data_IF_120721066571
#
_entry.id   IF_120721066571
#
_cell.length_a   1.000
_cell.length_b   1.000
_cell.length_c   1.000
_cell.angle_alpha   90.00
_cell.angle_beta   90.00
_cell.angle_gamma   90.00
#
_symmetry.space_group_name_H-M   'P 1'
#
loop_
_entity.id
_entity.type
_entity.pdbx_description
1 polymer ?
#
# COMPACT_ATOMS: atom_id res chain seq x y z
N UNK A 1 -1.20 -11.07 -9.90
CA UNK A 1 -0.60 -11.02 -8.74
C UNK A 1 -1.31 -11.42 -7.41
N UNK A 2 -0.99 -12.31 -6.60
CA UNK A 2 -2.03 -13.25 -4.95
C UNK A 2 -0.98 -12.28 -3.91
N UNK A 3 -1.71 -12.02 -2.92
CA UNK A 3 -0.86 -11.69 -1.74
C UNK A 3 -1.63 -12.22 -0.32
N UNK A 4 -0.70 -13.11 -0.06
CA UNK A 4 -1.06 -13.76 1.19
C UNK A 4 -1.35 -13.55 2.47
N UNK A 5 -1.71 -13.59 3.25
CA UNK A 5 -1.74 -13.18 4.84
C UNK A 5 -0.33 -13.51 5.01
N UNK A 6 0.27 -12.30 5.51
CA UNK A 6 1.86 -12.94 5.95
C UNK A 6 2.23 -11.59 7.32
N UNK A 7 3.37 -12.03 8.02
CA UNK A 7 3.16 -10.74 9.14
C UNK A 7 2.10 -11.27 10.53
N UNK A 8 2.46 -10.40 11.17
CA UNK A 8 1.50 -10.07 12.25
C UNK A 8 -0.25 -9.15 11.70
N UNK A 9 -1.21 -9.47 11.54
CA UNK A 9 -2.33 -8.36 11.76
C UNK A 9 -2.74 -7.88 12.37
N UNK A 10 -3.32 -6.24 11.84
CA UNK A 10 -3.79 -5.41 12.90
C UNK A 10 -4.87 -5.94 13.42
N UNK A 11 -5.05 -7.25 13.71
CA UNK A 11 -6.27 -7.84 15.01
C UNK A 11 -5.71 -8.67 15.54
N UNK A 12 -4.31 -9.19 15.78
CA UNK A 12 -3.40 -9.78 16.29
C UNK A 12 -2.87 -8.93 17.51
N UNK A 13 -2.40 -8.06 17.23
CA UNK A 13 -1.84 -6.47 18.10
C UNK A 13 -2.79 -6.29 18.94
N UNK A 14 -2.32 -6.55 20.33
CA UNK A 14 -3.05 -5.50 21.22
C UNK A 14 -3.23 -4.12 21.26
N UNK A 15 -4.66 -3.80 21.11
CA UNK A 15 -5.32 -2.35 21.22
C UNK A 15 -5.18 -1.88 22.64
N UNK A 16 -5.13 -0.78 22.97
CA UNK A 16 -4.94 -0.07 24.25
C UNK A 16 -6.00 0.22 25.00
N UNK A 17 -6.96 -0.80 24.27
CA UNK A 17 -8.56 -0.48 25.36
C UNK A 17 -8.49 -1.97 26.33
N UNK A 18 -9.34 -1.60 27.61
CA UNK A 18 -9.51 -2.69 28.59
C UNK A 18 -10.29 -3.73 28.44
N UNK A 19 -11.41 -3.49 28.16
CA UNK A 19 -11.96 -4.42 27.25
C UNK A 19 -13.25 -4.54 26.40
N UNK A 20 -13.47 -3.20 25.73
CA UNK A 20 -14.01 -3.41 24.44
C UNK A 20 -13.45 -1.60 23.66
N UNK A 21 -13.68 -1.83 22.41
CA UNK A 21 -12.93 -0.61 21.75
C UNK A 21 -14.85 0.05 21.10
N UNK A 22 -15.39 -0.71 20.95
CA UNK A 22 -16.52 -0.55 20.23
C UNK A 22 -17.77 -0.45 21.32
N UNK A 23 -18.92 0.35 20.98
CA UNK A 23 -20.25 0.63 21.81
C UNK A 23 -20.07 1.46 22.91
N UNK A 24 -20.73 1.39 24.10
CA UNK A 24 -20.82 2.24 25.24
C UNK A 24 -19.34 2.16 26.28
N UNK A 25 -19.27 2.85 27.23
CA UNK A 25 -17.89 2.36 28.43
C UNK A 25 -16.64 2.41 27.31
N UNK A 26 -16.66 2.72 26.04
CA UNK A 26 -15.21 2.68 25.46
C UNK A 26 -13.74 3.00 26.76
N UNK A 27 -12.72 2.00 26.60
CA UNK A 27 -11.93 2.39 27.88
C UNK A 27 -10.39 2.32 27.22
N UNK A 28 -10.22 3.10 26.07
CA UNK A 28 -9.32 3.53 25.13
C UNK A 28 -9.30 4.23 23.65
N UNK A 29 -8.61 4.15 22.93
CA UNK A 29 -8.33 4.95 21.44
C UNK A 29 -8.82 3.67 20.54
N UNK A 30 -8.52 2.61 20.95
CA UNK A 30 -8.72 1.54 19.75
C UNK A 30 -7.43 1.32 19.01
N UNK A 31 -6.31 1.91 19.16
CA UNK A 31 -4.82 2.24 18.65
C UNK A 31 -4.44 0.79 19.25
N UNK A 32 -3.51 -0.02 18.38
CA UNK A 32 -2.67 -0.74 18.88
C UNK A 32 -1.73 -0.40 19.27
N UNK A 33 -0.89 -1.00 20.26
CA UNK A 33 -0.13 -0.65 21.13
C UNK A 33 1.67 -1.35 20.35
N UNK A 34 1.13 -1.90 19.33
CA UNK A 34 2.27 -2.31 18.58
C UNK A 34 2.10 -1.96 17.12
N UNK A 35 3.22 -2.20 16.18
CA UNK A 35 2.86 -1.80 14.68
C UNK A 35 2.50 -3.44 14.04
N UNK A 36 1.68 -3.56 13.12
CA UNK A 36 0.77 -4.50 12.36
C UNK A 36 2.29 -4.49 11.26
N UNK A 37 2.54 -5.57 10.83
CA UNK A 37 3.12 -5.78 9.49
C UNK A 37 2.18 -6.66 8.12
N UNK A 38 1.11 -6.51 8.29
CA UNK A 38 0.29 -7.31 7.64
C UNK A 38 -0.96 -6.57 7.48
N UNK A 39 -1.83 -6.28 6.40
CA UNK A 39 -2.68 -6.24 6.72
C UNK A 39 -4.26 -7.31 7.39
N UNK A 40 -3.57 -8.41 7.21
CA UNK A 40 -4.60 -9.69 7.76
C UNK A 40 -5.86 -10.26 6.43
N UNK A 41 -5.61 -9.96 5.43
CA UNK A 41 -6.33 -9.84 4.01
C UNK A 41 -5.53 -10.49 3.16
N UNK A 42 -6.47 -11.51 2.38
CA UNK A 42 -5.98 -11.98 1.29
C UNK A 42 -6.20 -10.87 -0.16
N UNK A 43 -5.38 -11.03 -0.49
CA UNK A 43 -6.17 -9.89 -2.30
C UNK A 43 -5.03 -10.41 -3.35
N UNK A 44 -5.66 -10.06 -4.22
CA UNK A 44 -5.91 -10.15 -5.77
C UNK A 44 -5.64 -8.72 -6.69
N UNK A 45 -4.15 -8.68 -7.39
CA UNK A 45 -4.14 -7.74 -8.24
C UNK A 45 -4.22 -8.60 -9.27
N UNK A 46 -4.91 -7.68 -10.33
CA UNK A 46 -4.68 -7.46 -11.89
C UNK A 46 -4.07 -6.10 -12.52
N UNK A 47 -2.70 -5.91 -13.35
CA UNK A 47 -2.79 -5.30 -13.92
C UNK A 47 -2.16 -4.45 -14.93
N UNK A 48 -2.30 -3.92 -16.00
CA UNK A 48 -2.00 -3.46 -17.31
C UNK A 48 -1.10 -2.31 -17.24
N UNK A 49 0.42 -2.74 -18.13
CA UNK A 49 1.09 -1.63 -18.39
C UNK A 49 1.56 -1.71 -19.91
N UNK A 50 1.87 -0.43 -20.06
CA UNK A 50 1.93 0.20 -21.20
C UNK A 50 3.78 0.94 -21.05
N UNK A 51 3.90 0.99 -22.19
CA UNK A 51 5.46 1.55 -22.86
C UNK A 51 5.01 2.28 -24.16
N UNK A 52 5.19 3.47 -24.21
CA UNK A 52 5.40 3.88 -25.64
C UNK A 52 6.69 4.71 -26.21
N UNK A 53 7.54 4.06 -26.63
CA UNK A 53 9.16 4.66 -26.62
C UNK A 53 8.89 5.84 -28.27
N UNK A 54 9.08 7.58 -27.51
CA UNK A 54 9.09 8.59 -28.43
C UNK A 54 10.31 9.11 -27.72
N UNK A 55 11.54 8.94 -29.20
CA UNK A 55 12.85 9.55 -29.25
C UNK A 55 12.60 10.90 -29.02
N UNK A 56 13.22 11.64 -27.68
CA UNK A 56 13.92 10.62 -26.66
C UNK A 56 13.95 9.91 -25.70
N UNK A 57 12.63 10.06 -25.31
CA UNK A 57 11.44 9.87 -24.04
C UNK A 57 11.17 8.27 -24.53
N UNK A 58 10.32 7.81 -23.21
CA UNK A 58 9.45 6.54 -23.31
C UNK A 58 8.87 6.81 -22.59
N UNK A 59 7.41 6.60 -22.52
CA UNK A 59 6.38 6.98 -22.12
C UNK A 59 5.78 5.98 -21.41
N UNK A 60 5.70 5.58 -20.15
CA UNK A 60 5.02 4.84 -19.48
C UNK A 60 3.88 4.81 -18.79
N UNK A 61 2.95 3.77 -18.56
CA UNK A 61 1.49 3.92 -17.92
C UNK A 61 0.99 2.59 -17.39
N UNK A 62 0.45 2.33 -15.94
CA UNK A 62 0.01 1.24 -15.52
C UNK A 62 -1.64 1.52 -15.36
N UNK A 63 -2.30 0.44 -15.12
CA UNK A 63 -3.50 0.84 -14.51
C UNK A 63 -3.69 -0.46 -13.54
N UNK A 64 -3.73 -0.81 -12.48
CA UNK A 64 -4.28 -1.67 -11.63
C UNK A 64 -5.30 -1.84 -10.40
N UNK A 65 -5.82 -2.87 -10.38
CA UNK A 65 -6.87 -3.39 -9.36
C UNK A 65 -6.32 -4.27 -8.82
N UNK A 66 -6.77 -4.00 -7.23
CA UNK A 66 -6.65 -4.85 -6.49
C UNK A 66 -7.86 -5.33 -5.75
N UNK A 67 -8.09 -6.55 -5.76
CA UNK A 67 -9.43 -7.59 -4.68
C UNK A 67 -9.12 -7.60 -3.34
N UNK A 68 -9.60 -7.25 -2.67
CA UNK A 68 -9.58 -7.86 -1.35
C UNK A 68 -10.49 -8.62 -0.66
N UNK A 69 -10.21 -9.68 -0.63
CA UNK A 69 -11.11 -10.89 -0.13
C UNK A 69 -11.82 -10.52 1.74
N UNK A 70 -13.19 -10.11 1.47
CA UNK A 70 -13.45 -10.69 2.84
C UNK A 70 -13.12 -11.62 4.16
N UNK A 71 -12.95 -11.16 5.27
CA UNK A 71 -12.57 -12.17 5.90
C UNK A 71 -14.00 -12.38 7.14
N UNK A 72 -14.36 -13.67 7.73
CA UNK A 72 -15.02 -13.33 8.35
C UNK A 72 -14.67 -14.22 9.78
N UNK A 73 -15.06 -13.98 10.83
CA UNK A 73 -15.18 -14.45 12.23
C UNK A 73 -13.87 -13.38 13.09
N UNK A 74 -13.64 -12.41 12.79
CA UNK A 74 -12.45 -11.92 12.87
C UNK A 74 -12.27 -11.12 14.55
N UNK A 75 -11.96 -11.72 14.93
CA UNK A 75 -11.50 -11.20 16.52
C UNK A 75 -10.06 -10.22 16.74
N UNK A 76 -10.37 -9.32 17.52
CA UNK A 76 -9.40 -8.39 18.02
C UNK A 76 -8.70 -8.47 19.30
N UNK A 77 -7.58 -8.44 19.52
CA UNK A 77 -6.88 -8.76 20.93
C UNK A 77 -7.03 -7.06 21.62
N UNK A 78 -7.41 -7.52 22.71
CA UNK A 78 -7.57 -6.12 23.76
C UNK A 78 -6.27 -6.54 25.22
N UNK A 79 -6.36 -5.11 26.06
CA UNK A 79 -5.55 -6.01 26.79
C UNK A 79 -6.24 -6.72 27.70
N UNK A 80 -5.26 -7.40 28.68
CA UNK A 80 -5.78 -8.24 29.46
C UNK A 80 -5.89 -9.65 28.65
N UNK A 81 -5.34 -9.81 27.23
CA UNK A 81 -5.93 -10.76 26.68
C UNK A 81 -7.34 -11.13 26.02
N UNK A 82 -7.92 -10.13 26.47
CA UNK A 82 -9.57 -10.32 25.68
C UNK A 82 -9.46 -10.33 24.38
N UNK A 83 -10.24 -11.24 24.00
CA UNK A 83 -10.59 -11.04 22.47
C UNK A 83 -12.03 -10.25 22.10
N UNK A 84 -12.12 -9.51 21.75
CA UNK A 84 -13.22 -8.75 20.99
C UNK A 84 -14.05 -9.05 19.74
N UNK A 85 -14.99 -10.07 19.37
CA UNK A 85 -15.64 -10.51 18.37
C UNK A 85 -15.82 -9.19 17.34
N UNK A 86 -15.30 -9.22 16.11
CA UNK A 86 -15.54 -7.85 15.19
C UNK A 86 -16.41 -8.47 14.32
N UNK A 87 -16.51 -9.59 13.78
CA UNK A 87 -17.64 -10.23 12.93
C UNK A 87 -17.13 -10.26 11.62
N UNK A 88 -17.30 -9.93 10.49
CA UNK A 88 -17.12 -9.79 8.70
C UNK A 88 -16.58 -8.44 8.77
N UNK A 89 -15.33 -8.21 8.25
CA UNK A 89 -14.56 -7.37 7.74
C UNK A 89 -14.50 -7.56 6.63
N UNK A 90 -14.61 -6.36 5.51
CA UNK A 90 -14.30 -6.43 3.73
C UNK A 90 -14.11 -5.37 3.71
N UNK A 91 -12.43 -5.51 3.58
CA UNK A 91 -11.82 -3.93 3.26
C UNK A 91 -11.83 -3.65 1.61
N UNK A 92 -11.80 -2.68 1.50
CA UNK A 92 -12.24 -1.96 0.04
C UNK A 92 -11.07 -2.33 -1.19
N UNK A 93 -11.83 -2.49 -2.30
CA UNK A 93 -10.63 -2.50 -3.32
C UNK A 93 -9.73 -1.24 -3.98
N UNK A 94 -8.66 -1.20 -4.24
CA UNK A 94 -7.53 -0.31 -5.16
C UNK A 94 -7.99 -0.27 -5.89
N UNK A 95 -8.06 0.80 -6.68
CA UNK A 95 -7.89 1.01 -7.98
C UNK A 95 -7.06 2.09 -8.01
N UNK A 96 -5.55 1.37 -8.77
CA UNK A 96 -4.26 2.45 -9.03
C UNK A 96 -3.99 2.51 -10.90
N UNK A 97 -3.55 4.05 -10.80
CA UNK A 97 -3.00 3.88 -12.24
C UNK A 97 -1.52 5.04 -11.85
N UNK A 98 -0.22 4.59 -12.42
CA UNK A 98 0.32 5.27 -12.96
C UNK A 98 0.67 6.35 -14.44
N UNK A 99 1.12 7.25 -14.65
CA UNK A 99 2.01 7.49 -15.68
C UNK A 99 3.06 8.54 -15.30
N UNK A 100 4.05 8.00 -16.56
CA UNK A 100 5.52 8.76 -16.86
C UNK A 100 6.18 8.92 -17.94
N UNK A 101 7.48 9.41 -17.69
CA UNK A 101 8.60 9.57 -18.94
C UNK A 101 9.95 8.80 -18.16
N UNK A 102 10.25 8.06 -18.77
CA UNK A 102 11.83 7.73 -18.46
C UNK A 102 13.05 8.45 -20.17
N UNK A 103 13.86 8.81 -19.37
CA UNK A 103 15.73 9.07 -20.36
C UNK A 103 16.63 8.57 -20.13
N UNK A 104 16.89 8.11 -21.05
CA UNK A 104 18.33 7.32 -21.57
C UNK A 104 19.23 8.94 -21.47
N UNK A 105 20.37 8.83 -20.21
CA UNK A 105 21.14 10.18 -20.12
C UNK A 105 22.41 9.34 -21.29
N UNK A 106 22.52 8.02 -21.29
CA UNK A 106 24.06 7.09 -21.65
C UNK A 106 23.58 6.16 -21.31
N UNK A 107 24.38 5.39 -22.15
CA UNK A 107 24.20 3.74 -21.93
C UNK A 107 24.65 3.17 -20.29
N UNK A 108 24.44 3.86 -19.40
CA UNK A 108 24.50 3.19 -17.80
C UNK A 108 23.64 4.39 -17.20
N UNK A 109 23.05 5.47 -17.79
CA UNK A 109 22.38 5.97 -17.01
C UNK A 109 20.97 6.60 -17.53
N UNK A 110 19.63 6.23 -16.55
CA UNK A 110 18.29 6.43 -17.10
C UNK A 110 18.02 7.67 -15.95
N UNK A 111 16.67 8.43 -16.09
CA UNK A 111 16.20 9.62 -15.55
C UNK A 111 14.45 9.13 -15.37
N UNK A 112 13.57 8.92 -14.66
CA UNK A 112 12.50 9.09 -14.86
C UNK A 112 11.71 10.00 -13.36
N UNK A 113 10.71 10.25 -14.77
CA UNK A 113 9.58 11.00 -13.61
C UNK A 113 8.50 10.22 -14.02
N UNK A 114 7.50 10.68 -13.10
CA UNK A 114 6.44 9.78 -12.70
C UNK A 114 5.37 10.44 -11.98
N UNK A 115 4.24 10.23 -12.00
CA UNK A 115 2.86 10.42 -10.94
C UNK A 115 2.41 8.88 -10.71
N UNK A 116 1.96 8.40 -9.47
CA UNK A 116 1.30 7.28 -9.15
C UNK A 116 -0.10 7.68 -8.45
N UNK A 117 -0.74 7.03 -8.22
CA UNK A 117 -1.78 7.46 -7.96
C UNK A 117 -2.80 6.41 -7.00
N UNK A 118 -3.22 5.88 -5.92
CA UNK A 118 -4.15 4.95 -5.49
C UNK A 118 -5.23 5.31 -5.03
N UNK A 119 -6.91 4.94 -5.63
CA UNK A 119 -7.65 5.31 -4.34
C UNK A 119 -8.14 3.89 -3.40
N UNK A 120 -8.75 4.26 -2.55
CA UNK A 120 -8.60 2.83 -1.73
C UNK A 120 -10.34 3.10 -1.18
N UNK A 121 -11.12 2.18 -1.48
CA UNK A 121 -12.59 2.07 -1.12
C UNK A 121 -12.12 2.32 0.45
N UNK A 122 -13.81 2.47 0.86
CA UNK A 122 -14.24 1.85 2.21
C UNK A 122 -14.28 0.97 2.94
N UNK A 123 -13.87 0.70 3.83
CA UNK A 123 -14.01 -0.50 5.09
C UNK A 123 -15.30 -0.85 5.21
N UNK A 124 -16.31 -2.25 4.96
CA UNK A 124 -16.95 -2.46 5.60
C UNK A 124 -16.62 -3.50 6.73
N UNK A 125 -17.73 -3.49 7.69
CA UNK A 125 -18.13 -4.36 8.43
C UNK A 125 -19.44 -4.67 8.58
N UNK A 126 -19.53 -6.27 8.74
CA UNK A 126 -21.20 -7.01 8.39
C UNK A 126 -22.27 -5.88 7.80
N UNK A 127 -21.33 -5.86 6.41
CA UNK A 127 -22.15 -5.30 5.20
C UNK A 127 -22.45 -3.49 5.15
N UNK A 128 -22.21 -2.77 6.34
CA UNK A 128 -22.17 -1.77 6.71
C UNK A 128 -20.98 -1.06 6.73
N UNK A 129 -20.68 -0.03 6.17
CA UNK A 129 -19.44 1.40 6.44
C UNK A 129 -19.24 1.37 7.58
N UNK A 130 -17.61 1.04 8.50
CA UNK A 130 -17.34 1.29 9.51
C UNK A 130 -17.37 3.10 9.71
N UNK A 131 -18.11 2.96 10.41
CA UNK A 131 -18.21 4.61 11.01
C UNK A 131 -16.37 5.30 11.03
N UNK A 132 -16.35 6.30 10.05
CA UNK A 132 -15.31 7.37 9.90
C UNK A 132 -14.61 6.40 8.87
N UNK A 133 -15.02 5.44 8.54
CA UNK A 133 -14.41 5.03 7.16
C UNK A 133 -14.73 5.94 5.68
N UNK A 134 -13.43 6.60 5.58
CA UNK A 134 -13.39 7.42 4.28
C UNK A 134 -12.86 6.70 2.81
N UNK A 135 -13.11 7.58 1.93
CA UNK A 135 -12.38 6.94 0.55
C UNK A 135 -10.89 7.69 0.58
N UNK A 136 -9.62 6.67 0.90
CA UNK A 136 -8.72 7.41 0.74
C UNK A 136 -7.52 7.45 -0.53
N UNK A 137 -7.20 8.59 -0.98
CA UNK A 137 -6.57 9.24 -2.16
C UNK A 137 -4.74 9.07 -2.07
N UNK A 138 -4.06 8.35 -2.32
CA UNK A 138 -2.92 8.27 -2.29
C UNK A 138 -1.99 8.82 -3.55
N UNK A 139 -1.96 10.08 -4.07
CA UNK A 139 -1.15 10.62 -4.70
C UNK A 139 0.61 10.69 -4.69
N UNK A 140 1.08 10.71 -5.33
CA UNK A 140 2.87 10.24 -5.48
C UNK A 140 3.67 11.05 -6.94
N UNK A 141 4.36 12.30 -6.31
CA UNK A 141 5.19 12.30 -7.74
C UNK A 141 6.75 11.75 -7.52
N UNK A 142 7.16 10.58 -8.44
CA UNK A 142 7.86 10.10 -8.65
C UNK A 142 9.22 10.76 -9.19
N UNK A 143 10.11 10.78 -8.86
CA UNK A 143 11.56 11.43 -9.96
C UNK A 143 12.65 9.72 -9.11
N UNK A 144 12.73 9.34 -10.41
CA UNK A 144 13.82 7.68 -10.61
C UNK A 144 14.63 8.18 -11.01
N UNK A 145 16.08 7.88 -10.62
CA UNK A 145 17.68 7.44 -11.35
C UNK A 145 17.78 6.17 -11.18
N UNK A 146 18.87 5.86 -12.60
CA UNK A 146 19.33 4.13 -12.49
C UNK A 146 20.45 4.28 -13.14
N UNK A 147 21.59 3.66 -12.77
CA UNK A 147 22.79 3.42 -13.16
C UNK A 147 23.38 2.60 -13.37
N UNK A 148 23.61 2.05 -14.12
CA UNK A 148 24.64 0.51 -14.15
C UNK A 148 25.88 0.12 -14.03
N UNK A 149 26.00 -0.41 -13.00
CA UNK A 149 27.44 -0.41 -12.38
C UNK A 149 28.72 -1.22 -13.29
N UNK A 150 27.70 -2.00 -13.32
CA UNK A 150 28.45 -3.85 -14.50
C UNK A 150 27.46 -4.31 -15.12
N UNK A 151 27.56 -4.89 -16.20
CA UNK A 151 26.33 -5.76 -17.07
C UNK A 151 25.65 -6.74 -15.92
N UNK A 152 26.10 -6.95 -14.84
CA UNK A 152 25.39 -7.52 -14.11
C UNK A 152 24.71 -7.34 -12.47
N UNK A 153 24.99 -5.82 -12.90
CA UNK A 153 24.74 -4.62 -11.30
C UNK A 153 24.21 -3.50 -11.68
N UNK A 154 22.71 -3.24 -11.13
CA UNK A 154 22.48 -1.45 -11.80
C UNK A 154 22.38 -1.45 -9.93
N UNK A 155 21.95 0.03 -10.38
CA UNK A 155 21.60 1.03 -8.75
C UNK A 155 20.77 1.69 -9.14
N UNK A 156 19.34 1.54 -8.43
CA UNK A 156 18.64 2.25 -9.19
C UNK A 156 17.87 3.30 -7.73
N UNK A 157 17.83 4.48 -7.88
CA UNK A 157 17.41 5.99 -6.42
C UNK A 157 15.97 6.16 -6.95
N UNK A 158 14.97 6.11 -5.98
CA UNK A 158 14.05 7.09 -6.36
C UNK A 158 13.91 7.43 -5.04
N UNK A 159 13.04 9.07 -5.64
CA UNK A 159 12.73 9.72 -4.41
C UNK A 159 11.30 10.01 -4.58
N UNK A 160 10.00 9.68 -3.58
CA UNK A 160 8.68 9.96 -4.37
C UNK A 160 8.58 10.67 -3.49
N UNK A 161 7.58 12.09 -3.72
CA UNK A 161 6.71 13.44 -2.86
C UNK A 161 5.42 13.29 -2.62
N UNK A 162 4.88 13.20 -1.64
CA UNK A 162 3.60 12.71 -1.54
C UNK A 162 2.77 13.98 -1.58
N UNK A 163 1.70 14.03 -2.60
CA UNK A 163 1.01 15.27 -3.10
C UNK A 163 -0.65 14.88 -2.38
N UNK A 164 -0.97 13.88 -1.38
CA UNK A 164 -2.35 13.67 -1.08
C UNK A 164 -1.81 14.08 0.14
N UNK A 165 -2.77 14.37 1.13
CA UNK A 165 -2.78 14.47 2.74
C UNK A 165 -2.45 12.66 3.23
N UNK A 166 -3.12 11.63 2.16
CA UNK A 166 -3.19 10.53 3.23
C UNK A 166 -1.72 9.90 2.53
N UNK A 167 -0.59 10.39 1.71
CA UNK A 167 0.32 9.82 1.44
C UNK A 167 1.34 9.86 1.87
N UNK A 168 2.30 9.22 2.44
CA UNK A 168 4.01 9.93 2.81
C UNK A 168 4.16 11.25 2.62
N UNK A 169 4.95 12.08 3.23
CA UNK A 169 5.49 13.55 2.71
C UNK A 169 6.31 13.24 1.71
N UNK A 170 7.49 12.16 2.51
CA UNK A 170 8.77 12.28 1.05
C UNK A 170 8.95 10.46 1.50
N UNK A 171 9.19 9.66 -0.01
CA UNK A 171 9.74 8.52 -0.13
C UNK A 171 10.87 8.23 -0.34
N UNK A 172 12.05 7.66 0.25
CA UNK A 172 13.45 7.42 -0.21
C UNK A 172 13.46 5.79 -0.73
N UNK A 173 13.77 5.55 -1.83
CA UNK A 173 14.04 3.74 -1.85
C UNK A 173 15.26 3.82 -3.14
N UNK A 174 16.00 2.66 -2.76
CA UNK A 174 17.23 2.52 -2.87
C UNK A 174 17.39 0.91 -3.51
N UNK A 175 17.10 0.60 -4.74
CA UNK A 175 17.43 -0.93 -5.21
C UNK A 175 18.58 -1.42 -6.09
N UNK A 176 18.84 -2.73 -5.83
CA UNK A 176 20.27 -3.11 -6.50
C UNK A 176 19.51 -4.50 -6.88
N UNK A 177 19.17 -4.26 -8.34
CA UNK A 177 18.69 -5.42 -8.59
C UNK A 177 20.07 -6.61 -9.51
N UNK A 178 20.22 -7.41 -9.33
CA UNK A 178 21.32 -8.42 -9.91
C UNK A 178 21.04 -9.56 -10.61
N UNK A 179 21.56 -9.47 -11.42
CA UNK A 179 21.64 -10.78 -12.75
C UNK A 179 22.60 -11.51 -12.86
N UNK A 180 22.58 -13.31 -12.80
CA UNK A 180 23.38 -14.11 -12.48
C UNK A 180 24.11 -14.40 -13.51
#
# INVERSE_FOLDING_TARGET
>A
RYKSVTGKDPFEVVTDCQTRCIGENVTGTGLPLSLPTGSGFHSLQGSLTWLFPSDPAVFFGNLSYLHNFKRSNVERLVRNNIREPLGELEPGAIIGFNFGMGLALNDKASLSLGYDHSTIGRMKQNGRNVPGSVRTQLGTLLLGYSYRLNEKRSLSIAVGAGVTRDTPDVSLTVRMPLSF
#
